data_IF_829459440777
#
_entry.id   IF_829459440777
#
_cell.length_a   1.000
_cell.length_b   1.000
_cell.length_c   1.000
_cell.angle_alpha   90.00
_cell.angle_beta   90.00
_cell.angle_gamma   90.00
#
_symmetry.space_group_name_H-M   'P 1'
#
loop_
_entity.id
_entity.type
_entity.pdbx_description
1 polymer ?
#
# COMPACT_ATOMS: atom_id res chain seq x y z
N UNK A 1 -25.40 29.95 -8.85
CA UNK A 1 -23.63 29.72 -8.22
C UNK A 1 -23.21 28.59 -7.82
N UNK A 2 -22.51 28.20 -8.60
CA UNK A 2 -21.68 26.86 -8.85
C UNK A 2 -20.62 26.37 -7.95
N UNK A 3 -21.26 25.94 -6.92
CA UNK A 3 -20.22 25.32 -5.34
C UNK A 3 -19.11 24.86 -6.26
N UNK A 4 -17.84 25.79 -6.02
CA UNK A 4 -16.56 25.12 -6.33
C UNK A 4 -16.80 23.72 -5.52
N UNK A 5 -16.34 22.50 -6.44
CA UNK A 5 -16.12 21.47 -5.12
C UNK A 5 -15.09 21.66 -4.55
N UNK A 6 -15.28 21.10 -3.23
CA UNK A 6 -14.09 21.18 -2.24
C UNK A 6 -13.22 19.80 -2.22
N UNK A 7 -11.92 20.35 -3.11
CA UNK A 7 -10.98 19.82 -3.61
C UNK A 7 -9.93 19.20 -2.42
N UNK A 8 -9.57 18.24 -2.22
CA UNK A 8 -8.39 17.81 -1.43
C UNK A 8 -6.95 18.17 -1.81
N UNK A 9 -6.74 19.57 -1.76
CA UNK A 9 -5.49 20.06 -1.78
C UNK A 9 -5.15 20.40 -0.45
N UNK A 10 -3.49 20.25 -0.86
CA UNK A 10 -2.74 21.00 0.48
C UNK A 10 -2.32 22.53 -0.02
N UNK A 11 -1.66 23.19 1.09
CA UNK A 11 -0.77 23.89 1.15
C UNK A 11 0.48 24.23 -0.12
N UNK A 12 0.46 23.27 -0.68
CA UNK A 12 1.64 23.11 -2.02
C UNK A 12 1.12 23.00 -3.12
N UNK A 13 -0.32 22.89 -3.16
CA UNK A 13 -0.77 22.62 -4.75
C UNK A 13 -1.22 21.54 -5.02
N UNK A 14 -0.83 19.99 -3.66
CA UNK A 14 -1.14 18.74 -4.31
C UNK A 14 -2.27 18.36 -4.27
N UNK A 15 -2.73 17.77 -5.15
CA UNK A 15 -4.13 17.28 -5.07
C UNK A 15 -4.05 15.80 -4.96
N UNK A 16 -5.30 15.28 -3.72
CA UNK A 16 -5.51 13.85 -3.43
C UNK A 16 -5.82 13.21 -3.92
N UNK A 17 -5.93 12.11 -5.12
CA UNK A 17 -6.73 11.00 -5.33
C UNK A 17 -6.35 9.79 -4.89
N UNK A 18 -6.13 9.56 -4.08
CA UNK A 18 -5.71 8.22 -3.77
C UNK A 18 -5.53 8.01 -2.02
N UNK A 19 -6.59 7.28 -1.51
CA UNK A 19 -6.51 7.18 -0.12
C UNK A 19 -5.93 5.48 0.13
N UNK A 20 -5.39 5.56 1.22
CA UNK A 20 -5.18 4.09 1.77
C UNK A 20 -5.76 3.81 3.18
N UNK A 21 -6.61 2.93 3.24
CA UNK A 21 -7.80 2.75 4.27
C UNK A 21 -6.98 1.14 5.05
N UNK A 22 -6.13 1.06 5.99
CA UNK A 22 -5.99 0.30 6.95
C UNK A 22 -7.23 -0.17 7.77
N UNK A 23 -7.75 -1.45 7.32
CA UNK A 23 -9.15 -2.09 8.05
C UNK A 23 -8.85 -2.85 9.06
N UNK A 24 -7.83 -3.03 9.29
CA UNK A 24 -6.94 -3.44 10.21
C UNK A 24 -5.83 -3.77 10.62
N UNK A 25 -5.26 -3.88 12.67
CA UNK A 25 -3.65 -3.93 12.26
C UNK A 25 -3.50 -5.41 12.52
N UNK A 26 -4.45 -6.61 12.71
CA UNK A 26 -3.95 -7.86 12.72
C UNK A 26 -2.82 -8.67 11.46
N UNK A 27 -1.91 -9.43 11.62
CA UNK A 27 -1.82 -10.18 10.35
C UNK A 27 -1.02 -10.95 11.07
N UNK A 28 -0.89 -12.01 10.29
CA UNK A 28 -0.74 -13.54 10.35
C UNK A 28 0.31 -14.11 9.68
N UNK A 29 1.54 -12.79 9.46
CA UNK A 29 2.82 -12.98 9.09
C UNK A 29 3.60 -12.73 10.37
N UNK A 30 4.91 -12.69 10.35
CA UNK A 30 6.00 -11.72 11.44
C UNK A 30 6.95 -11.60 10.79
N UNK A 31 7.02 -10.70 9.44
CA UNK A 31 7.33 -10.33 8.62
C UNK A 31 8.73 -9.51 9.61
N UNK A 32 10.22 -9.86 9.18
CA UNK A 32 11.37 -9.37 10.07
C UNK A 32 11.72 -7.94 9.71
N UNK A 33 11.26 -6.95 8.76
CA UNK A 33 11.61 -5.93 9.10
C UNK A 33 10.32 -5.08 9.07
N UNK A 34 9.48 -5.83 9.47
CA UNK A 34 7.96 -5.00 9.68
C UNK A 34 7.25 -5.23 11.16
N UNK A 35 6.99 -6.69 11.51
CA UNK A 35 7.03 -7.15 12.35
C UNK A 35 7.23 -8.39 12.99
N UNK A 36 8.54 -8.72 13.58
CA UNK A 36 9.08 -9.75 13.84
C UNK A 36 8.89 -10.64 14.71
N UNK A 37 7.93 -10.10 16.26
CA UNK A 37 7.43 -10.83 16.99
C UNK A 37 5.87 -11.38 16.77
N UNK A 38 5.84 -11.42 15.64
CA UNK A 38 4.06 -11.44 15.10
C UNK A 38 3.64 -10.47 15.34
N UNK A 39 1.54 -10.15 15.57
CA UNK A 39 1.10 -9.27 16.13
C UNK A 39 0.73 -9.96 17.26
N UNK A 40 0.71 -8.78 18.40
CA UNK A 40 -0.13 -9.21 19.71
C UNK A 40 -0.91 -8.29 20.05
N UNK A 41 -2.15 -8.59 19.89
CA UNK A 41 -3.33 -8.33 20.50
C UNK A 41 -3.21 -7.87 21.94
N UNK A 42 -3.08 -6.46 21.95
CA UNK A 42 -2.59 -4.59 22.84
C UNK A 42 -3.89 -4.71 23.53
N UNK A 43 -5.02 -4.78 22.85
CA UNK A 43 -6.64 -4.23 23.27
C UNK A 43 -7.50 -4.62 22.24
N UNK A 44 -8.90 -3.61 22.63
CA UNK A 44 -10.19 -4.07 21.99
C UNK A 44 -9.96 -4.06 20.73
N UNK A 45 -10.30 -4.77 20.05
CA UNK A 45 -10.32 -4.73 17.74
C UNK A 45 -11.33 -4.00 17.43
N UNK A 46 -11.18 -2.72 17.92
CA UNK A 46 -12.02 -1.60 17.49
C UNK A 46 -11.90 -1.13 16.52
N UNK A 47 -12.34 -1.84 15.13
CA UNK A 47 -11.69 -0.88 14.34
C UNK A 47 -13.45 -0.54 13.22
N UNK A 48 -13.10 0.51 12.31
CA UNK A 48 -14.06 0.81 11.61
C UNK A 48 -14.73 -0.69 11.29
N UNK A 49 -16.15 -0.62 11.15
CA UNK A 49 -17.42 -1.59 10.56
C UNK A 49 -17.33 -0.99 9.31
N UNK A 50 -18.02 -2.39 8.61
CA UNK A 50 -18.03 -1.85 6.88
C UNK A 50 -18.89 -0.82 6.91
N UNK A 51 -20.03 -0.07 7.88
CA UNK A 51 -21.09 0.95 7.62
C UNK A 51 -20.40 2.35 7.83
N UNK A 52 -19.46 2.26 8.38
CA UNK A 52 -18.44 3.41 9.21
C UNK A 52 -17.12 3.77 7.72
N UNK A 53 -17.00 2.17 7.29
CA UNK A 53 -15.78 2.51 5.66
C UNK A 53 -16.74 2.93 4.91
N UNK A 54 -18.06 3.04 4.55
CA UNK A 54 -19.19 3.15 3.47
C UNK A 54 -19.17 4.50 3.94
N UNK A 55 -19.40 5.13 4.76
CA UNK A 55 -19.43 7.18 5.25
C UNK A 55 -18.03 7.51 5.01
N UNK A 56 -17.25 7.18 5.10
CA UNK A 56 -15.70 7.28 4.80
C UNK A 56 -15.45 7.47 3.69
N UNK A 57 -15.79 6.13 2.64
CA UNK A 57 -15.37 5.96 1.64
C UNK A 57 -16.24 7.28 0.15
N UNK A 58 -17.69 7.24 0.98
CA UNK A 58 -18.18 8.33 0.37
C UNK A 58 -17.55 9.66 0.30
N UNK A 59 -17.51 10.43 1.79
CA UNK A 59 -16.89 11.68 1.70
C UNK A 59 -16.25 11.73 1.14
N UNK A 60 -14.81 11.00 1.04
CA UNK A 60 -12.95 10.92 0.30
C UNK A 60 -13.70 10.88 -1.30
N UNK A 61 -14.51 10.36 -1.85
CA UNK A 61 -14.96 10.41 -3.11
C UNK A 61 -15.50 11.91 -3.42
N UNK A 62 -16.45 12.43 -2.79
CA UNK A 62 -16.69 13.70 -3.29
C UNK A 62 -15.96 14.83 -2.69
N UNK A 63 -14.81 14.47 -2.08
CA UNK A 63 -13.74 15.10 -2.64
C UNK A 63 -12.83 15.28 -3.13
N UNK A 64 -13.07 14.27 -4.28
CA UNK A 64 -12.36 13.97 -5.30
C UNK A 64 -11.20 12.80 -5.49
N UNK A 65 -11.22 11.99 -4.65
CA UNK A 65 -10.57 10.81 -4.55
C UNK A 65 -10.99 10.13 -5.11
N UNK A 66 -10.17 9.11 -5.98
CA UNK A 66 -10.89 8.09 -6.89
C UNK A 66 -9.96 6.49 -6.80
N UNK A 67 -9.03 6.59 -6.01
CA UNK A 67 -8.74 5.08 -5.71
C UNK A 67 -8.71 4.87 -4.18
N UNK A 68 -9.34 4.14 -3.76
CA UNK A 68 -9.24 3.36 -2.43
C UNK A 68 -8.56 2.20 -2.38
N UNK A 69 -7.25 2.04 -1.68
CA UNK A 69 -6.24 0.68 -1.37
C UNK A 69 -6.79 0.42 -0.06
N UNK A 70 -7.54 -0.71 0.05
CA UNK A 70 -7.18 -1.27 1.43
C UNK A 70 -6.12 -2.23 1.82
N UNK A 71 -6.02 -2.01 2.96
CA UNK A 71 -4.42 -2.84 3.64
C UNK A 71 -4.43 -2.90 4.94
N UNK A 72 -4.01 -2.89 5.63
CA UNK A 72 -3.76 -3.22 7.05
C UNK A 72 -2.78 -3.66 8.03
N UNK A 73 -2.28 -4.44 8.97
CA UNK A 73 -2.07 -5.53 8.67
C UNK A 73 -1.87 -6.21 7.56
N UNK A 74 -2.47 -7.71 7.56
CA UNK A 74 -3.11 -8.56 6.71
C UNK A 74 -4.60 -8.18 6.65
N UNK A 75 -4.92 -7.33 5.19
CA UNK A 75 -6.62 -7.48 5.09
C UNK A 75 -7.38 -9.05 5.20
N UNK A 76 -6.93 -10.11 4.59
CA UNK A 76 -7.56 -11.62 4.55
C UNK A 76 -7.73 -11.93 6.10
N UNK A 77 -7.52 -11.17 6.82
CA UNK A 77 -7.95 -12.02 8.33
C UNK A 77 -9.13 -11.73 8.56
N UNK A 78 -9.72 -10.45 8.09
CA UNK A 78 -10.78 -9.84 7.96
C UNK A 78 -12.13 -10.48 7.60
N UNK A 79 -13.09 -11.04 8.33
CA UNK A 79 -13.81 -12.08 8.23
C UNK A 79 -15.10 -10.52 7.60
N UNK A 80 -15.39 -9.85 7.51
CA UNK A 80 -16.50 -9.14 6.93
C UNK A 80 -15.42 -8.06 5.58
N UNK A 81 -14.07 -8.78 4.90
CA UNK A 81 -13.34 -7.97 4.12
C UNK A 81 -14.36 -7.27 3.12
N UNK A 82 -15.17 -8.50 2.16
CA UNK A 82 -15.69 -9.08 0.81
C UNK A 82 -17.19 -7.70 1.10
N UNK A 83 -17.42 -8.12 2.59
CA UNK A 83 -18.98 -6.66 2.01
C UNK A 83 -18.10 -4.97 2.34
N UNK A 84 -16.98 -5.05 3.06
CA UNK A 84 -16.34 -3.75 2.89
C UNK A 84 -15.68 -3.60 1.16
N UNK A 85 -15.23 -4.38 0.69
CA UNK A 85 -14.71 -3.95 -0.88
C UNK A 85 -16.20 -3.70 -1.64
N UNK A 86 -17.18 -4.45 -1.17
CA UNK A 86 -18.70 -4.27 -2.07
C UNK A 86 -18.91 -2.74 -1.48
N UNK A 87 -18.98 -2.22 -0.22
CA UNK A 87 -19.45 -0.93 -0.13
C UNK A 87 -18.92 -0.06 -0.64
N UNK A 88 -17.04 -0.52 -0.72
CA UNK A 88 -16.05 1.04 -1.22
C UNK A 88 -16.66 0.84 -3.08
N UNK A 89 -16.86 -0.57 -3.77
CA UNK A 89 -17.27 -0.19 -4.72
C UNK A 89 -18.27 0.51 -4.95
N UNK A 90 -19.54 0.44 -4.54
CA UNK A 90 -20.31 0.72 -4.80
C UNK A 90 -20.24 2.77 -4.75
N UNK A 91 -19.05 3.02 -4.49
CA UNK A 91 -19.02 4.52 -4.38
C UNK A 91 -18.64 4.78 -5.84
N UNK A 92 -19.93 5.83 -6.70
CA UNK A 92 -19.92 5.91 -7.82
C UNK A 92 -18.58 6.54 -8.37
N UNK A 93 -18.18 7.56 -7.64
CA UNK A 93 -17.29 8.19 -7.83
C UNK A 93 -15.17 7.65 -7.46
N UNK A 94 -15.51 6.53 -6.85
CA UNK A 94 -13.94 5.32 -7.01
C UNK A 94 -14.43 4.21 -7.67
N UNK A 95 -13.22 5.19 -8.93
CA UNK A 95 -12.66 4.66 -10.06
C UNK A 95 -11.82 3.00 -10.06
N UNK A 96 -11.32 2.96 -8.82
CA UNK A 96 -10.36 2.29 -8.30
C UNK A 96 -10.53 1.43 -6.92
N UNK A 97 -10.78 0.32 -7.13
CA UNK A 97 -10.76 -0.61 -5.60
C UNK A 97 -9.66 -1.44 -5.60
N UNK A 98 -8.73 -1.10 -4.64
CA UNK A 98 -7.51 -1.54 -4.72
C UNK A 98 -7.06 -2.41 -3.43
N UNK A 99 -6.31 -3.62 -2.95
CA UNK A 99 -6.15 -4.38 -2.04
C UNK A 99 -4.66 -4.63 -1.84
N UNK A 100 -3.60 -4.39 -0.91
CA UNK A 100 -2.49 -5.05 -0.70
C UNK A 100 -2.63 -5.95 0.44
N UNK A 101 -2.40 -7.48 -0.01
CA UNK A 101 -2.27 -8.50 0.59
C UNK A 101 -0.82 -9.03 0.98
N UNK A 102 -0.58 -9.85 1.94
CA UNK A 102 0.73 -10.62 1.84
C UNK A 102 0.12 -12.41 1.60
N UNK A 103 -0.73 -12.40 0.95
CA UNK A 103 -1.33 -13.84 0.19
C UNK A 103 -1.84 -15.12 0.64
N UNK A 104 -1.63 -14.84 1.88
CA UNK A 104 -2.03 -16.26 2.59
C UNK A 104 -3.72 -16.70 2.05
N UNK A 105 -4.55 -15.60 2.45
CA UNK A 105 -5.70 -16.26 1.96
C UNK A 105 -6.18 -16.15 0.27
N UNK A 106 -5.26 -15.95 -0.46
CA UNK A 106 -5.52 -14.90 -1.60
C UNK A 106 -6.29 -16.17 -2.83
N UNK A 107 -5.53 -17.47 -2.85
CA UNK A 107 -6.60 -18.55 -3.12
C UNK A 107 -7.51 -18.75 -3.03
N UNK A 108 -8.09 -18.83 -1.55
CA UNK A 108 -9.16 -19.08 -1.19
C UNK A 108 -10.26 -18.14 -1.48
N UNK A 109 -10.53 -16.86 -1.83
CA UNK A 109 -10.79 -15.99 -1.14
C UNK A 109 -10.68 -15.03 -2.58
N UNK A 110 -10.23 -14.48 -3.64
CA UNK A 110 -9.49 -14.18 -4.61
C UNK A 110 -11.05 -13.44 -5.57
N UNK A 111 -11.90 -14.82 -5.69
CA UNK A 111 -12.88 -14.59 -6.84
C UNK A 111 -14.06 -14.14 -5.88
N UNK A 112 -14.41 -13.81 -4.43
CA UNK A 112 -15.68 -13.55 -3.79
C UNK A 112 -14.87 -11.95 -3.72
N UNK A 113 -13.86 -11.83 -3.92
CA UNK A 113 -12.99 -10.07 -3.59
C UNK A 113 -13.45 -9.36 -4.96
N UNK A 114 -13.05 -10.17 -6.05
CA UNK A 114 -13.21 -10.09 -7.52
C UNK A 114 -15.07 -9.74 -8.15
N UNK A 115 -15.53 -10.23 -7.37
CA UNK A 115 -17.11 -10.43 -7.37
C UNK A 115 -17.54 -9.03 -6.82
N UNK A 116 -17.34 -8.93 -5.38
CA UNK A 116 -17.91 -7.62 -4.70
C UNK A 116 -16.88 -6.18 -5.60
N UNK A 117 -16.18 -6.39 -6.49
CA UNK A 117 -15.70 -4.97 -7.13
C UNK A 117 -14.30 -4.60 -6.82
N UNK A 118 -13.41 -5.76 -6.60
CA UNK A 118 -11.97 -5.52 -6.30
C UNK A 118 -11.75 -5.39 -7.73
N UNK A 119 -10.99 -4.11 -8.21
CA UNK A 119 -10.39 -4.29 -9.14
C UNK A 119 -8.69 -4.10 -9.39
N UNK A 120 -7.82 -4.21 -8.45
CA UNK A 120 -6.40 -3.79 -8.20
C UNK A 120 -5.41 -4.78 -6.90
N UNK A 121 -4.98 -5.87 -7.44
CA UNK A 121 -4.64 -6.26 -6.57
C UNK A 121 -2.82 -6.26 -6.63
N UNK A 122 -2.63 -5.75 -5.27
CA UNK A 122 -0.85 -5.96 -4.97
C UNK A 122 -0.94 -6.76 -3.79
N UNK A 123 0.19 -8.17 -4.32
CA UNK A 123 0.64 -9.35 -3.30
C UNK A 123 2.07 -8.80 -2.83
N UNK A 124 2.01 -9.27 -1.43
CA UNK A 124 3.59 -9.05 -1.29
C UNK A 124 4.00 -10.11 -1.07
N UNK A 125 5.08 -10.24 -1.77
CA UNK A 125 6.45 -11.28 -2.12
C UNK A 125 7.64 -10.95 -1.83
N UNK A 126 8.62 -11.27 -0.54
CA UNK A 126 9.83 -10.84 -0.67
C UNK A 126 10.81 -11.04 -1.28
N UNK A 127 10.64 -12.90 -1.46
CA UNK A 127 11.44 -13.55 -2.11
C UNK A 127 10.98 -14.83 -2.73
N UNK A 128 11.85 -15.13 -4.02
CA UNK A 128 11.31 -16.61 -4.95
C UNK A 128 12.00 -17.82 -4.86
N UNK A 129 12.78 -17.90 -3.69
CA UNK A 129 13.30 -19.04 -3.08
C UNK A 129 12.64 -19.19 -1.82
N UNK A 130 12.28 -20.36 -1.71
CA UNK A 130 11.29 -21.21 -0.42
C UNK A 130 11.61 -20.54 1.09
N UNK A 131 12.83 -21.14 1.13
CA UNK A 131 14.05 -20.84 2.17
C UNK A 131 14.03 -19.51 3.04
N UNK A 132 14.35 -18.68 1.91
CA UNK A 132 14.38 -16.79 1.73
C UNK A 132 12.93 -16.35 2.54
N UNK A 133 11.77 -16.64 1.50
CA UNK A 133 10.63 -16.40 1.74
C UNK A 133 10.39 -16.89 3.32
N UNK A 134 10.38 -17.99 3.65
CA UNK A 134 10.39 -18.97 4.89
C UNK A 134 11.27 -17.68 6.20
N UNK A 135 12.11 -17.44 5.64
CA UNK A 135 12.95 -16.34 6.46
C UNK A 135 12.83 -14.79 6.97
N UNK A 136 12.32 -14.62 5.42
CA UNK A 136 11.85 -13.02 5.55
C UNK A 136 10.14 -13.27 5.98
N UNK A 137 9.76 -13.90 6.39
CA UNK A 137 8.34 -13.53 6.48
C UNK A 137 8.05 -14.47 7.76
N UNK A 138 8.73 -15.61 8.33
CA UNK A 138 8.43 -16.51 9.48
C UNK A 138 7.66 -17.31 9.10
N UNK A 139 7.32 -17.75 7.83
CA UNK A 139 6.14 -18.88 7.17
C UNK A 139 6.63 -19.22 5.97
N UNK A 140 6.68 -20.65 5.97
CA UNK A 140 6.63 -21.26 4.66
C UNK A 140 5.61 -21.70 3.80
N UNK A 141 5.30 -20.49 3.13
CA UNK A 141 3.94 -20.46 2.30
C UNK A 141 4.11 -19.52 1.00
N UNK A 142 5.28 -19.97 0.43
CA UNK A 142 5.37 -19.19 -0.90
C UNK A 142 4.67 -19.67 -2.00
N UNK A 143 4.52 -20.97 -2.23
CA UNK A 143 3.77 -21.83 -3.13
C UNK A 143 2.46 -21.56 -2.83
N UNK A 144 1.40 -21.75 -1.66
CA UNK A 144 0.01 -20.75 -1.59
C UNK A 144 -0.10 -19.92 -1.96
N UNK A 145 0.82 -18.73 -1.87
CA UNK A 145 0.50 -17.61 -2.90
C UNK A 145 0.94 -17.30 -3.55
N UNK A 146 1.81 -18.19 -4.49
CA UNK A 146 2.14 -18.22 -5.69
C UNK A 146 0.54 -18.55 -6.45
N UNK A 147 0.41 -19.79 -5.97
CA UNK A 147 -0.66 -20.03 -6.49
C UNK A 147 -2.15 -19.12 -6.29
N UNK A 148 -2.33 -18.41 -5.18
CA UNK A 148 -2.94 -17.15 -4.94
C UNK A 148 -2.80 -16.09 -6.28
N UNK A 149 -1.84 -15.88 -6.33
CA UNK A 149 -1.04 -14.96 -7.50
C UNK A 149 -1.57 -15.12 -9.07
N UNK A 150 -1.22 -16.59 -9.38
CA UNK A 150 -1.84 -17.52 -10.70
C UNK A 150 -3.53 -17.27 -10.52
N UNK A 151 -4.15 -17.18 -9.65
CA UNK A 151 -5.85 -17.61 -9.50
C UNK A 151 -5.76 -15.94 -9.51
N UNK A 152 -5.68 -14.67 -9.26
CA UNK A 152 -5.62 -13.87 -9.04
C UNK A 152 -5.62 -12.97 -10.57
N UNK A 153 -4.21 -13.27 -11.66
CA UNK A 153 -3.70 -13.25 -12.82
C UNK A 153 -5.34 -13.80 -13.90
N UNK A 154 -5.73 -14.85 -13.97
CA UNK A 154 -6.80 -15.74 -14.40
C UNK A 154 -7.98 -14.81 -14.37
N UNK A 155 -8.11 -14.20 -13.56
CA UNK A 155 -9.42 -13.09 -12.76
C UNK A 155 -9.78 -11.74 -13.80
N UNK A 156 -10.88 -11.23 -14.23
CA UNK A 156 -10.64 -9.64 -14.82
C UNK A 156 -10.38 -8.86 -14.34
N UNK A 157 -9.05 -8.84 -13.32
CA UNK A 157 -8.82 -7.65 -12.43
C UNK A 157 -7.33 -6.56 -13.56
N UNK A 158 -8.08 -5.37 -13.35
CA UNK A 158 -7.32 -4.43 -14.14
C UNK A 158 -5.51 -4.55 -14.25
N UNK A 159 -5.84 -4.94 -13.07
CA UNK A 159 -3.54 -5.04 -12.50
C UNK A 159 -3.73 -6.01 -11.41
N UNK A 160 -3.05 -6.67 -11.75
CA UNK A 160 -2.30 -7.40 -10.37
C UNK A 160 -0.54 -7.36 -10.54
N UNK A 161 -0.04 -7.02 -9.25
CA UNK A 161 1.15 -6.22 -8.96
C UNK A 161 1.51 -6.97 -8.16
N UNK A 162 2.91 -7.55 -7.82
CA UNK A 162 3.67 -7.66 -7.12
C UNK A 162 4.82 -6.65 -5.92
N UNK A 163 4.70 -6.58 -4.90
CA UNK A 163 5.49 -5.69 -3.98
C UNK A 163 6.50 -6.75 -2.65
N UNK A 164 8.05 -6.80 -3.20
CA UNK A 164 9.21 -6.87 -2.82
C UNK A 164 10.01 -5.95 -1.98
N UNK A 165 10.34 -6.33 -0.84
CA UNK A 165 11.35 -5.42 -0.16
C UNK A 165 13.00 -5.58 -0.57
N UNK A 166 13.69 -4.31 -0.73
CA UNK A 166 14.73 -4.57 -1.30
C UNK A 166 15.88 -4.88 0.43
N UNK A 167 15.77 -6.05 0.37
CA UNK A 167 16.58 -6.32 1.26
C UNK A 167 18.42 -7.10 1.19
N UNK A 168 19.53 -6.43 2.36
CA UNK A 168 20.83 -7.05 1.40
C UNK A 168 21.01 -8.10 1.61
N UNK A 169 20.40 -9.31 2.23
CA UNK A 169 20.44 -10.68 2.21
C UNK A 169 19.71 -11.46 1.18
N UNK A 170 18.72 -10.38 0.37
CA UNK A 170 18.09 -11.09 -0.99
C UNK A 170 19.00 -10.55 -2.15
N UNK A 171 19.92 -10.48 -1.86
CA UNK A 171 21.02 -9.47 -3.46
C UNK A 171 21.83 -10.63 -3.72
N UNK A 172 22.14 -11.96 -3.00
CA UNK A 172 23.20 -12.75 -3.01
C UNK A 172 22.72 -13.54 -4.44
N UNK A 173 22.11 -13.66 -5.22
CA UNK A 173 21.68 -14.03 -6.28
C UNK A 173 21.42 -13.27 -7.46
N UNK A 174 21.62 -11.90 -7.70
CA UNK A 174 21.01 -10.95 -8.23
C UNK A 174 19.75 -10.47 -8.79
N UNK A 175 19.48 -10.23 -9.68
CA UNK A 175 17.60 -9.70 -9.83
C UNK A 175 17.17 -10.47 -11.17
N UNK A 176 18.18 -11.48 -11.52
CA UNK A 176 18.05 -12.32 -12.49
C UNK A 176 16.64 -12.86 -12.58
N UNK A 177 16.46 -13.99 -11.14
CA UNK A 177 15.06 -14.80 -10.69
C UNK A 177 13.80 -13.51 -10.91
N UNK A 178 13.84 -12.75 -10.56
CA UNK A 178 12.88 -11.52 -11.32
C UNK A 178 12.93 -11.42 -12.02
N UNK A 179 13.29 -10.82 -13.38
CA UNK A 179 13.30 -10.58 -14.46
C UNK A 179 12.47 -12.11 -15.38
N UNK A 180 12.96 -13.05 -15.09
CA UNK A 180 12.84 -14.08 -15.33
C UNK A 180 11.01 -14.55 -14.83
N UNK A 181 10.63 -14.35 -13.77
CA UNK A 181 9.72 -14.48 -13.46
C UNK A 181 8.59 -13.44 -13.85
N UNK A 182 9.07 -12.11 -14.48
CA UNK A 182 8.32 -11.48 -15.18
C UNK A 182 7.73 -11.69 -16.55
N UNK A 183 8.90 -12.51 -16.95
CA UNK A 183 9.11 -12.75 -18.27
C UNK A 183 8.26 -13.04 -19.24
N UNK A 184 7.11 -13.99 -19.12
CA UNK A 184 6.02 -13.87 -19.41
C UNK A 184 4.39 -13.34 -18.59
N UNK A 185 4.81 -13.19 -17.67
CA UNK A 185 4.03 -12.77 -16.65
C UNK A 185 3.35 -11.15 -16.90
N UNK A 186 2.63 -10.44 -17.61
CA UNK A 186 2.18 -9.43 -17.23
C UNK A 186 1.68 -8.61 -16.38
N UNK A 187 2.81 -8.59 -14.68
CA UNK A 187 2.54 -8.15 -13.86
C UNK A 187 4.01 -7.34 -14.13
N UNK A 188 3.59 -6.33 -12.90
CA UNK A 188 5.19 -4.88 -12.45
C UNK A 188 5.20 -5.77 -10.95
N UNK A 189 6.47 -6.51 -10.85
CA UNK A 189 7.16 -6.30 -9.99
C UNK A 189 8.10 -5.17 -9.21
N UNK A 190 7.65 -4.58 -7.73
CA UNK A 190 8.43 -3.34 -7.12
C UNK A 190 8.47 -3.75 -6.62
N UNK A 191 10.10 -3.20 -6.14
CA UNK A 191 10.90 -3.25 -5.24
C UNK A 191 10.56 -1.82 -4.44
N UNK A 192 10.71 -2.30 -3.19
CA UNK A 192 10.20 -1.11 -2.33
C UNK A 192 11.72 -0.97 -1.46
N UNK A 193 12.38 0.40 -1.56
CA UNK A 193 13.80 0.48 -0.59
C UNK A 193 13.28 0.03 0.99
N UNK A 194 13.91 -0.50 1.93
CA UNK A 194 13.90 -0.68 2.84
C UNK A 194 13.11 0.68 4.06
N UNK A 195 12.36 1.01 4.60
CA UNK A 195 12.03 2.23 5.32
C UNK A 195 12.63 2.19 6.62
N UNK A 196 13.00 3.06 7.18
CA UNK A 196 13.32 2.89 8.65
C UNK A 196 11.84 3.48 9.34
N UNK A 197 11.73 2.83 10.60
CA UNK A 197 10.59 2.90 11.68
C UNK A 197 11.51 2.80 13.12
N UNK A 198 10.41 2.96 13.92
CA UNK A 198 10.26 3.62 15.20
C UNK A 198 11.56 2.06 15.64
N UNK A 199 10.63 0.70 15.23
CA UNK A 199 10.98 -0.39 16.17
C UNK A 199 11.98 -0.89 15.14
N UNK A 200 12.51 -0.99 13.97
CA UNK A 200 13.48 -1.67 13.13
C UNK A 200 14.70 -0.91 13.08
N UNK A 201 15.44 -0.06 13.60
CA UNK A 201 16.62 1.20 13.54
C UNK A 201 17.68 -0.38 12.91
N UNK A 202 18.35 -0.85 14.09
CA UNK A 202 19.59 -1.98 14.12
C UNK A 202 18.86 -2.69 12.64
N UNK A 203 17.80 -3.24 12.47
CA UNK A 203 17.21 -4.16 11.31
C UNK A 203 17.96 -3.11 9.93
N UNK A 204 17.10 -1.88 10.27
CA UNK A 204 17.72 -1.14 9.01
C UNK A 204 18.96 -1.26 8.01
N UNK A 205 20.11 -1.11 9.43
CA UNK A 205 21.48 -0.36 9.16
C UNK A 205 21.80 -1.92 8.97
N UNK A 206 21.51 -3.18 9.27
CA UNK A 206 22.20 -4.33 8.60
C UNK A 206 21.48 -4.51 7.19
N UNK A 207 19.97 -4.21 6.80
CA UNK A 207 19.57 -4.51 5.88
C UNK A 207 19.22 -3.79 4.79
N UNK A 208 19.03 -2.31 5.18
CA UNK A 208 18.98 -1.44 3.44
C UNK A 208 20.15 -1.02 2.84
N UNK A 209 19.36 -1.45 1.74
CA UNK A 209 20.26 -1.11 0.21
C UNK A 209 19.54 0.26 -0.10
N UNK A 210 20.08 0.39 -1.08
CA UNK A 210 19.68 1.78 -1.75
C UNK A 210 19.30 1.47 -2.91
N UNK A 211 17.99 1.96 -3.28
CA UNK A 211 17.25 1.26 -4.78
C UNK A 211 17.97 2.04 -6.36
N UNK A 212 19.26 2.64 -5.88
CA UNK A 212 20.19 2.69 -6.80
C UNK A 212 20.73 1.08 -7.36
N UNK A 213 20.92 0.34 -6.47
CA UNK A 213 21.15 -0.82 -6.93
C UNK A 213 21.00 -1.61 -7.94
N UNK A 214 19.17 -1.94 -8.01
CA UNK A 214 18.29 -3.08 -8.68
C UNK A 214 18.21 -1.53 -9.96
N UNK A 215 18.25 0.29 -9.79
CA UNK A 215 18.55 0.93 -10.86
C UNK A 215 19.26 0.52 -12.05
N UNK A 216 20.63 0.91 -11.18
CA UNK A 216 21.77 0.60 -11.92
C UNK A 216 21.93 -1.00 -12.73
N UNK A 217 21.60 -2.46 -12.06
CA UNK A 217 21.59 -3.90 -12.77
C UNK A 217 20.21 -3.49 -13.91
N UNK A 218 19.53 -2.92 -13.30
CA UNK A 218 18.43 -2.85 -14.84
C UNK A 218 18.72 -2.32 -16.02
N UNK A 219 19.48 -0.99 -15.87
CA UNK A 219 19.72 -0.62 -17.08
C UNK A 219 20.98 -1.23 -17.84
N UNK A 220 22.04 -1.62 -16.75
CA UNK A 220 23.01 -2.39 -17.63
C UNK A 220 22.55 -3.54 -18.20
N UNK A 221 21.32 -3.84 -17.80
CA UNK A 221 20.43 -5.22 -18.55
C UNK A 221 19.45 -5.02 -19.07
N UNK A 222 19.49 -3.80 -19.94
CA UNK A 222 18.84 -3.26 -20.94
C UNK A 222 17.07 -2.97 -20.67
N UNK A 223 16.72 -3.06 -19.67
CA UNK A 223 15.30 -2.21 -18.96
C UNK A 223 15.66 -0.24 -18.69
N UNK A 224 14.31 -0.24 -19.27
CA UNK A 224 14.35 1.65 -20.14
C UNK A 224 13.50 1.83 -18.76
N UNK A 225 13.25 2.82 -17.93
CA UNK A 225 12.20 3.54 -17.09
C UNK A 225 11.19 4.39 -18.22
N UNK A 226 9.95 4.27 -17.56
CA UNK A 226 8.73 4.49 -18.17
C UNK A 226 8.16 5.93 -18.01
N UNK A 227 7.20 6.85 -18.91
CA UNK A 227 6.94 7.18 -17.71
C UNK A 227 5.55 7.53 -17.17
N UNK A 228 5.65 8.58 -16.11
CA UNK A 228 4.53 8.19 -15.24
C UNK A 228 3.16 8.72 -15.46
N UNK A 229 2.11 7.63 -14.98
CA UNK A 229 0.92 8.64 -15.49
C UNK A 229 0.21 9.54 -14.01
N UNK A 230 -0.69 10.39 -14.36
CA UNK A 230 -1.21 11.30 -12.95
C UNK A 230 -1.76 10.52 -11.87
N UNK A 231 -2.02 9.12 -11.99
CA UNK A 231 -2.95 7.83 -10.60
C UNK A 231 -1.97 7.17 -10.02
N UNK A 232 -0.57 7.08 -11.35
CA UNK A 232 0.66 6.06 -10.28
C UNK A 232 0.79 6.16 -9.41
N UNK A 233 1.45 5.37 -8.30
CA UNK A 233 2.30 5.61 -7.09
C UNK A 233 3.34 6.12 -7.32
N UNK A 234 4.24 5.70 -6.50
CA UNK A 234 5.42 6.47 -6.40
C UNK A 234 6.41 5.83 -7.17
N UNK A 235 6.06 4.41 -7.44
CA UNK A 235 6.92 3.40 -8.57
C UNK A 235 7.93 4.17 -9.91
N UNK A 236 9.14 4.77 -9.88
CA UNK A 236 9.60 4.70 -11.38
C UNK A 236 9.73 2.92 -11.84
N UNK A 237 8.50 2.99 -12.73
CA UNK A 237 8.18 1.36 -13.48
C UNK A 237 9.22 1.49 -15.04
N UNK A 238 9.91 0.23 -15.20
CA UNK A 238 11.23 -0.12 -16.17
C UNK A 238 10.46 -1.15 -16.97
N UNK A 239 10.81 -1.28 -18.29
CA UNK A 239 10.34 -2.27 -19.24
C UNK A 239 11.70 -2.69 -20.19
N UNK A 240 11.51 -3.97 -20.39
CA UNK A 240 11.98 -4.26 -21.37
C UNK A 240 11.66 -5.28 -22.53
N UNK A 241 11.69 -5.10 -24.17
CA UNK A 241 11.18 -5.75 -25.11
C UNK A 241 11.01 -6.93 -25.11
N UNK A 242 12.00 -7.82 -24.01
CA UNK A 242 11.52 -8.79 -24.24
C UNK A 242 10.91 -9.83 -22.75
N UNK A 243 10.70 -8.75 -22.51
CA UNK A 243 9.80 -9.14 -21.30
C UNK A 243 8.12 -9.02 -21.35
N UNK A 244 7.08 -9.66 -21.35
CA UNK A 244 5.64 -9.24 -20.68
C UNK A 244 5.42 -8.31 -19.65
N UNK A 245 5.99 -8.15 -18.54
CA UNK A 245 5.89 -7.89 -17.35
C UNK A 245 7.21 -6.67 -17.07
N UNK A 246 7.08 -5.90 -16.14
CA UNK A 246 7.71 -4.88 -15.66
C UNK A 246 8.24 -5.20 -14.21
N UNK A 247 9.76 -4.44 -13.90
CA UNK A 247 10.33 -3.96 -12.75
C UNK A 247 9.99 -2.45 -12.05
N UNK A 248 9.72 -2.41 -11.31
CA UNK A 248 9.33 -1.07 -10.44
C UNK A 248 10.02 -0.98 -8.99
N UNK A 249 10.65 0.46 -9.11
CA UNK A 249 11.35 0.61 -7.91
C UNK A 249 10.43 2.10 -7.29
N UNK A 250 10.07 1.63 -5.44
CA UNK A 250 10.25 2.77 -5.16
C UNK A 250 10.61 3.01 -3.96
N UNK A 251 11.46 4.53 -4.05
CA UNK A 251 12.84 4.74 -3.25
C UNK A 251 12.42 6.05 -2.62
N UNK A 252 11.61 6.02 -1.53
CA UNK A 252 11.59 6.95 -0.50
C UNK A 252 12.71 7.77 -0.17
N UNK A 253 14.20 7.34 -0.18
CA UNK A 253 14.90 8.10 0.00
C UNK A 253 15.41 8.79 -1.25
N UNK A 254 14.73 8.79 -2.07
CA UNK A 254 15.30 9.49 -3.59
C UNK A 254 14.69 11.21 -3.42
N UNK A 255 15.25 12.06 -4.10
CA UNK A 255 14.86 13.74 -3.85
C UNK A 255 14.05 14.00 -5.04
N UNK A 256 12.98 14.69 -4.49
CA UNK A 256 11.45 14.82 -4.46
C UNK A 256 10.41 13.64 -4.64
N UNK A 257 10.92 12.54 -3.88
CA UNK A 257 10.00 11.75 -3.52
C UNK A 257 8.54 11.74 -3.14
N UNK A 258 8.39 13.05 -2.35
CA UNK A 258 7.46 13.76 -1.63
C UNK A 258 6.43 14.70 -2.54
N UNK A 259 7.00 15.27 -3.57
CA UNK A 259 6.43 16.34 -4.76
C UNK A 259 5.23 15.93 -4.92
N UNK A 260 5.51 14.86 -5.95
CA UNK A 260 3.67 14.27 -6.59
C UNK A 260 3.10 13.44 -5.57
N UNK A 261 3.74 13.13 -4.29
CA UNK A 261 2.21 12.78 -3.30
C UNK A 261 1.08 12.87 -3.09
N UNK A 262 0.09 11.93 -3.58
CA UNK A 262 -1.16 12.14 -4.16
C UNK A 262 -2.25 11.54 -2.90
N UNK A 263 -1.09 11.22 -2.03
CA UNK A 263 -1.93 9.76 -0.85
C UNK A 263 -2.32 10.12 0.49
N UNK A 264 -3.41 10.10 1.09
CA UNK A 264 -3.54 10.27 2.02
C UNK A 264 -4.10 8.81 2.67
N UNK A 265 -3.79 8.69 4.33
CA UNK A 265 -3.92 7.32 4.88
C UNK A 265 -5.11 7.65 6.38
N UNK A 266 -5.56 6.01 5.80
CA UNK A 266 -6.33 6.26 7.12
C UNK A 266 -6.00 4.95 8.37
N UNK A 267 -6.04 4.99 9.38
CA UNK A 267 -5.42 3.72 10.16
C UNK A 267 -6.93 2.96 10.14
N UNK A 268 -6.67 1.60 10.82
CA UNK A 268 -7.79 0.93 11.12
C UNK A 268 -9.25 1.39 11.95
N UNK A 269 -8.63 2.30 13.09
CA UNK A 269 -9.85 2.79 13.86
C UNK A 269 -9.98 4.42 13.48
N UNK A 270 -10.01 4.92 12.27
CA UNK A 270 -10.94 6.09 11.40
C UNK A 270 -9.48 6.76 12.03
N UNK A 271 -8.53 6.99 11.99
CA UNK A 271 -7.59 8.30 12.37
C UNK A 271 -7.18 8.22 10.97
N UNK A 272 -7.17 10.05 10.40
CA UNK A 272 -6.54 10.64 9.33
C UNK A 272 -5.20 10.85 9.25
N UNK A 273 -4.57 10.36 8.97
CA UNK A 273 -2.64 10.74 8.44
C UNK A 273 -2.08 11.10 7.34
N UNK A 274 -1.55 12.53 7.22
CA UNK A 274 -1.36 13.21 6.21
C UNK A 274 0.26 12.28 5.61
N UNK A 275 0.76 11.90 6.01
CA UNK A 275 1.90 11.12 6.06
C UNK A 275 2.21 9.98 6.40
N UNK A 276 2.67 8.68 5.91
CA UNK A 276 3.57 7.29 6.99
C UNK A 276 4.46 7.54 7.40
N UNK A 277 5.63 9.06 7.53
CA UNK A 277 6.35 9.19 8.36
C UNK A 277 5.85 10.50 9.39
N UNK A 278 4.75 11.12 9.16
CA UNK A 278 4.03 11.74 10.31
C UNK A 278 4.04 11.68 11.40
N UNK A 279 3.62 12.52 12.18
CA UNK A 279 3.22 12.69 13.88
C UNK A 279 1.78 12.62 13.84
N UNK A 280 1.26 12.07 14.54
CA UNK A 280 -0.26 12.44 15.71
C UNK A 280 -1.39 11.83 14.29
N UNK A 281 -2.19 12.12 14.33
CA UNK A 281 -3.35 11.71 13.37
C UNK A 281 -4.76 12.78 13.80
N UNK A 282 -5.71 12.94 12.88
CA UNK A 282 -7.11 13.14 13.09
C UNK A 282 -8.38 12.23 13.51
N UNK A 283 -9.07 11.95 14.36
CA UNK A 283 -9.84 11.54 14.88
C UNK A 283 -11.01 12.04 14.18
N UNK A 284 -11.31 11.04 13.07
CA UNK A 284 -12.61 11.19 11.70
C UNK A 284 -13.68 10.36 12.14
N UNK A 285 -13.58 9.45 13.42
CA UNK A 285 -14.68 8.50 13.47
C UNK A 285 -15.68 8.88 14.10
N UNK A 286 -15.72 10.31 15.32
CA UNK A 286 -16.44 10.93 15.77
C UNK A 286 -18.29 10.86 14.64
N UNK A 287 -17.45 11.15 13.29
CA UNK A 287 -17.82 11.91 12.14
C UNK A 287 -18.25 10.72 11.24
N UNK A 288 -18.54 9.50 11.54
CA UNK A 288 -18.98 8.24 10.29
C UNK A 288 -20.02 7.55 11.88
N UNK A 289 -20.49 8.05 13.00
CA UNK A 289 -21.90 7.60 12.76
C UNK A 289 -23.01 7.58 12.33
N UNK A 290 -23.57 9.03 11.99
CA UNK A 290 -24.34 9.20 11.12
C UNK A 290 -24.40 9.79 9.78
N UNK A 291 -24.96 9.83 8.74
CA UNK A 291 -24.95 10.00 7.40
C UNK A 291 -25.28 11.65 7.21
N UNK A 292 -25.94 12.47 8.61
CA UNK A 292 -25.83 13.93 8.34
C UNK A 292 -24.40 14.60 9.04
N UNK A 293 -23.57 13.47 8.93
CA UNK A 293 -22.18 14.26 9.65
C UNK A 293 -21.22 14.61 8.57
N UNK A 294 -21.45 13.92 7.02
CA UNK A 294 -21.04 14.16 5.52
C UNK A 294 -20.32 15.44 5.69
N UNK A 295 -20.58 16.14 5.81
CA UNK A 295 -20.51 17.48 5.67
C UNK A 295 -19.48 18.26 6.57
N UNK A 296 -19.61 17.92 7.77
CA UNK A 296 -18.43 18.04 8.82
C UNK A 296 -17.33 16.97 8.85
N UNK A 297 -17.29 16.01 8.41
CA UNK A 297 -16.25 15.06 8.06
C UNK A 297 -15.18 15.68 6.92
N UNK A 298 -15.99 16.40 6.07
CA UNK A 298 -15.40 16.77 4.70
C UNK A 298 -14.60 17.67 4.87
N UNK A 299 -15.05 18.87 6.16
CA UNK A 299 -14.76 20.04 6.77
C UNK A 299 -13.26 20.00 7.56
N UNK A 300 -13.23 19.17 8.31
CA UNK A 300 -11.87 18.44 8.96
C UNK A 300 -11.17 17.78 8.33
N UNK A 301 -11.77 16.81 7.12
CA UNK A 301 -10.67 16.43 6.24
C UNK A 301 -9.70 17.23 5.51
N UNK A 302 -10.24 18.84 5.24
CA UNK A 302 -9.88 19.46 3.98
C UNK A 302 -9.60 20.38 5.25
N UNK A 303 -9.55 21.19 6.03
CA UNK A 303 -8.62 21.51 7.28
C UNK A 303 -7.40 21.07 7.68
N UNK A 304 -7.34 19.84 8.00
CA UNK A 304 -6.09 18.80 8.50
C UNK A 304 -5.08 19.17 7.10
N UNK A 305 -5.44 19.39 5.91
CA UNK A 305 -4.57 19.20 4.35
C UNK A 305 -3.52 20.45 4.67
N UNK A 306 -3.75 21.23 5.51
CA UNK A 306 -3.23 22.84 5.74
C UNK A 306 -1.95 22.42 7.15
N UNK A 307 -2.06 21.45 7.28
CA UNK A 307 -0.81 20.47 8.16
C UNK A 307 -0.28 19.73 7.98
N UNK A 308 -0.32 19.38 6.49
CA UNK A 308 0.57 18.03 5.55
C UNK A 308 1.56 18.74 5.15
N UNK A 309 3.09 18.48 5.57
CA UNK A 309 4.80 19.12 5.33
C UNK A 309 5.04 18.20 3.78
N UNK A 310 5.93 19.52 3.65
CA UNK A 310 6.23 19.14 1.94
C UNK A 310 6.92 17.37 1.89
N UNK A 311 7.81 17.32 2.93
CA UNK A 311 8.53 16.03 2.82
C UNK A 311 8.19 15.47 4.21
N UNK A 312 8.72 13.86 3.77
CA UNK A 312 9.08 13.58 5.29
C UNK A 312 10.63 13.54 5.81
N UNK A 313 11.03 13.47 7.00
CA UNK A 313 12.46 13.33 7.82
C UNK A 313 13.18 11.99 7.52
N UNK A 314 13.05 10.78 6.90
CA UNK A 314 13.37 9.63 6.81
C UNK A 314 15.04 9.63 6.34
N UNK A 315 15.60 11.21 5.83
CA UNK A 315 17.10 11.06 5.65
C UNK A 315 17.28 11.79 6.92
N UNK A 316 16.40 12.49 8.00
CA UNK A 316 17.36 12.47 9.61
C UNK A 316 16.75 11.20 10.08
N UNK A 317 16.46 10.45 9.90
CA UNK A 317 16.42 8.80 11.00
C UNK A 317 15.06 9.05 11.43
N UNK A 318 14.37 10.12 11.38
CA UNK A 318 13.24 10.38 11.72
C UNK A 318 11.86 10.00 11.04
N UNK A 319 11.28 8.75 11.98
CA UNK A 319 10.20 8.18 10.86
C UNK A 319 8.32 8.61 11.31
N UNK A 320 8.92 9.67 12.51
CA UNK A 320 7.42 10.51 13.28
C UNK A 320 7.46 9.23 14.01
N UNK A 321 6.15 8.84 14.25
CA UNK A 321 5.13 7.82 15.36
C UNK A 321 5.34 6.41 14.66
N UNK A 322 5.69 6.44 13.49
CA UNK A 322 5.25 5.01 13.19
C UNK A 322 6.34 3.77 13.85
N UNK A 323 5.71 3.12 14.33
CA UNK A 323 6.61 2.03 15.05
C UNK A 323 6.97 0.79 13.72
N UNK A 324 5.56 0.77 13.65
CA UNK A 324 6.10 -0.54 12.41
C UNK A 324 5.00 -0.46 11.26
N UNK A 325 5.05 -0.88 10.02
CA UNK A 325 4.56 -0.48 8.90
C UNK A 325 3.12 -1.47 8.96
N UNK A 326 2.91 -2.37 9.83
CA UNK A 326 1.66 -3.07 10.26
C UNK A 326 0.63 -1.82 10.52
N UNK A 327 0.78 -1.03 11.43
CA UNK A 327 -0.17 -0.18 11.82
C UNK A 327 -1.29 0.94 10.86
N UNK A 328 -0.52 1.22 9.97
CA UNK A 328 -0.95 1.95 8.71
C UNK A 328 -0.67 1.24 7.29
N UNK A 329 -0.56 0.14 6.88
CA UNK A 329 -0.45 -0.37 5.85
C UNK A 329 0.53 0.24 5.20
N UNK A 330 1.77 -0.02 5.14
CA UNK A 330 3.10 0.01 4.63
C UNK A 330 3.19 0.09 3.16
#
# INVERSE_FOLDING_TARGET
>A
MTLTARDATDAFGRRFRYLRLSVTEVCNFRCTYCLPNGYKKTGAMDFLSPIETERLARAFSELGLRKIRLTGGEPSVRKDLTEIIARVAAQSQVDKVAMTTNGWNLARHVDDWVSAGLTHLNVSIDALDRDAFARITGHDRLNDVLSGLDRAQALPLSAVKVNAVLLRDGLEDDFSAWTDFVRDRRISVRFIELMRTGDNAAFFQDQHVSGTVLRNWLLQHGWQPRERGIDDGPAIEFSHPDHAGRIGLIAPYAPGFCDGCNRLRITARGQLRLCLFGQGGHDLRSFLERDDQKEALQDIIVSALGGKSLSHDLHAANPGDIRNLAQTGG
#
